data_IF_013334633652
#
_entry.id   IF_013334633652
#
_cell.length_a   1.000
_cell.length_b   1.000
_cell.length_c   1.000
_cell.angle_alpha   90.00
_cell.angle_beta   90.00
_cell.angle_gamma   90.00
#
_symmetry.space_group_name_H-M   'P 1'
#
loop_
_entity.id
_entity.type
_entity.pdbx_description
1 polymer ?
#
# COMPACT_ATOMS: atom_id res chain seq x y z
N UNK A 1 -63.75 13.21 -68.10
CA UNK A 1 -62.40 12.82 -68.50
C UNK A 1 -61.62 13.52 -67.63
N UNK A 2 -61.47 12.81 -66.70
CA UNK A 2 -60.15 13.04 -65.52
C UNK A 2 -58.86 12.49 -65.59
N UNK A 3 -57.56 12.23 -65.90
CA UNK A 3 -56.16 11.90 -66.63
C UNK A 3 -55.74 11.85 -65.15
N UNK A 4 -55.04 10.27 -64.30
CA UNK A 4 -54.80 10.85 -63.05
C UNK A 4 -53.62 10.32 -63.17
N UNK A 5 -52.62 11.03 -62.85
CA UNK A 5 -51.19 11.46 -63.18
C UNK A 5 -50.41 10.05 -62.00
N UNK A 6 -50.20 9.26 -62.06
CA UNK A 6 -49.07 8.29 -61.44
C UNK A 6 -47.73 9.02 -60.97
N UNK A 7 -47.60 9.40 -59.91
CA UNK A 7 -46.20 9.70 -59.51
C UNK A 7 -45.59 8.37 -58.97
N UNK A 8 -44.71 8.49 -59.46
CA UNK A 8 -43.06 7.28 -59.23
C UNK A 8 -41.99 7.46 -57.75
N UNK A 9 -42.73 7.07 -57.00
CA UNK A 9 -41.85 7.24 -55.88
C UNK A 9 -41.03 6.96 -55.72
N UNK A 10 -39.50 6.78 -55.94
CA UNK A 10 -38.32 6.23 -56.17
C UNK A 10 -37.45 6.23 -55.15
N UNK A 11 -37.47 5.01 -54.05
CA UNK A 11 -37.01 5.41 -53.17
C UNK A 11 -35.55 4.58 -52.73
N UNK A 12 -34.54 5.21 -52.86
CA UNK A 12 -33.00 5.04 -52.88
C UNK A 12 -32.74 4.76 -51.86
N UNK A 13 -32.51 3.16 -51.53
CA UNK A 13 -31.77 3.45 -49.93
C UNK A 13 -30.56 3.44 -49.84
N UNK A 14 -30.02 4.20 -49.39
CA UNK A 14 -28.60 4.48 -48.90
C UNK A 14 -28.14 3.16 -47.55
N UNK A 15 -27.67 2.47 -48.18
CA UNK A 15 -26.91 1.32 -46.94
C UNK A 15 -25.63 2.23 -46.84
N UNK A 16 -25.38 2.22 -45.62
CA UNK A 16 -24.25 2.50 -45.03
C UNK A 16 -23.93 1.64 -44.62
N UNK A 17 -22.37 0.95 -45.15
CA UNK A 17 -21.31 -0.07 -45.24
C UNK A 17 -20.68 1.33 -43.72
N UNK A 18 -21.14 0.53 -42.45
CA UNK A 18 -20.42 0.71 -41.24
C UNK A 18 -18.83 -0.53 -41.44
N UNK A 19 -18.01 0.56 -42.19
CA UNK A 19 -16.76 -0.07 -41.72
C UNK A 19 -16.23 -0.52 -40.84
N UNK A 20 -15.96 -1.06 -40.25
CA UNK A 20 -15.23 -1.67 -38.48
C UNK A 20 -13.91 -1.47 -38.87
N UNK A 21 -13.43 -0.50 -38.37
CA UNK A 21 -11.94 -0.77 -38.64
C UNK A 21 -11.63 -1.21 -37.72
N UNK A 22 -10.90 -2.51 -37.20
CA UNK A 22 -10.16 -3.00 -36.50
C UNK A 22 -9.27 -2.31 -36.48
N UNK A 23 -8.81 -1.74 -35.22
CA UNK A 23 -7.53 -0.97 -34.78
C UNK A 23 -6.54 -2.11 -34.41
N UNK A 24 -5.63 -2.29 -35.63
CA UNK A 24 -4.20 -3.36 -35.82
C UNK A 24 -3.37 -1.89 -34.74
N UNK A 25 -3.44 -2.35 -33.36
CA UNK A 25 -2.40 -1.51 -32.81
C UNK A 25 -0.96 -2.42 -33.08
N UNK A 26 0.04 -1.98 -33.16
CA UNK A 26 1.41 -2.59 -33.73
C UNK A 26 1.70 -3.47 -32.67
N UNK A 27 2.38 -4.67 -32.29
CA UNK A 27 2.53 -5.54 -31.09
C UNK A 27 3.62 -4.42 -30.87
N UNK A 28 3.42 -3.99 -29.21
CA UNK A 28 3.76 -3.49 -28.45
C UNK A 28 5.57 -4.04 -27.75
N UNK A 29 6.67 -3.67 -28.19
CA UNK A 29 7.42 -3.88 -27.36
C UNK A 29 7.82 -3.81 -26.27
N UNK A 30 7.32 -4.51 -25.25
CA UNK A 30 8.15 -4.32 -24.14
C UNK A 30 9.40 -5.11 -23.99
N UNK A 31 10.19 -3.32 -23.21
CA UNK A 31 11.51 -4.09 -23.52
C UNK A 31 11.91 -4.22 -22.33
N UNK A 32 13.20 -5.21 -21.51
CA UNK A 32 13.70 -5.25 -20.61
C UNK A 32 13.42 -4.19 -19.51
N UNK A 33 13.57 -5.15 -18.09
CA UNK A 33 12.56 -4.29 -17.09
C UNK A 33 14.17 -3.40 -16.89
N UNK A 34 14.09 -2.28 -15.97
CA UNK A 34 15.05 -1.26 -15.57
C UNK A 34 15.67 -2.25 -13.98
N UNK A 35 17.27 -2.19 -14.38
CA UNK A 35 17.95 -2.41 -13.30
C UNK A 35 17.75 -1.28 -12.35
N UNK A 36 17.26 -2.23 -10.65
CA UNK A 36 17.11 -1.84 -9.67
C UNK A 36 18.38 -2.22 -9.27
N UNK A 37 18.61 -1.10 -8.32
CA UNK A 37 20.01 -1.38 -7.08
C UNK A 37 19.49 -1.16 -5.93
N UNK A 38 18.79 -2.66 -5.41
CA UNK A 38 18.43 -2.96 -4.41
C UNK A 38 18.99 -4.43 -4.07
N UNK A 39 18.58 -4.73 -2.67
CA UNK A 39 18.61 -6.39 -2.70
C UNK A 39 17.67 -7.48 -3.16
N UNK A 40 16.02 -6.81 -2.80
CA UNK A 40 15.39 -7.47 -3.58
C UNK A 40 14.32 -6.63 -3.70
N UNK A 41 13.20 -6.75 -5.16
CA UNK A 41 12.30 -5.96 -5.33
C UNK A 41 10.92 -7.09 -6.21
N UNK A 42 9.73 -6.10 -5.91
CA UNK A 42 8.53 -6.63 -7.14
C UNK A 42 7.97 -5.72 -7.32
N UNK A 43 7.63 -5.58 -8.40
CA UNK A 43 6.31 -4.81 -9.13
C UNK A 43 5.49 -5.85 -9.84
N UNK A 44 3.87 -5.16 -8.72
CA UNK A 44 3.02 -6.06 -9.63
C UNK A 44 1.69 -4.84 -10.37
N UNK A 45 0.71 -5.80 -10.89
CA UNK A 45 -0.42 -4.74 -10.74
C UNK A 45 -1.06 -5.19 -9.67
N UNK A 46 -2.23 -4.11 -9.62
CA UNK A 46 -3.04 -4.23 -8.27
C UNK A 46 -4.17 -5.28 -8.65
N UNK A 47 -4.85 -4.83 -9.77
CA UNK A 47 -6.46 -5.72 -9.91
C UNK A 47 -6.28 -7.17 -10.12
N UNK A 48 -4.90 -7.70 -11.44
CA UNK A 48 -4.74 -8.64 -11.73
C UNK A 48 -3.98 -9.52 -10.86
N UNK A 49 -3.00 -8.78 -9.86
CA UNK A 49 -2.02 -9.65 -9.16
C UNK A 49 -0.22 -9.83 -9.99
N UNK A 50 -0.91 -9.34 -11.07
CA UNK A 50 0.45 -10.08 -12.47
C UNK A 50 1.42 -9.46 -11.83
N UNK A 51 2.48 -10.45 -11.74
CA UNK A 51 4.12 -9.55 -11.28
C UNK A 51 4.38 -9.19 -12.60
N UNK A 52 5.02 -7.90 -12.91
CA UNK A 52 5.46 -6.87 -14.23
C UNK A 52 7.17 -7.58 -13.76
N UNK A 53 7.95 -7.25 -12.79
CA UNK A 53 9.37 -7.68 -12.68
C UNK A 53 9.68 -8.12 -11.35
N UNK A 54 10.61 -8.69 -11.09
CA UNK A 54 10.78 -8.95 -9.67
C UNK A 54 12.66 -9.81 -9.31
N UNK A 55 13.17 -9.20 -8.69
CA UNK A 55 13.86 -10.11 -8.37
C UNK A 55 13.88 -10.20 -6.90
N UNK A 56 14.98 -11.50 -6.79
CA UNK A 56 15.34 -12.21 -5.05
C UNK A 56 13.93 -12.12 -4.66
N UNK A 57 12.59 -11.98 -4.58
CA UNK A 57 11.55 -11.53 -4.45
C UNK A 57 10.96 -12.42 -3.08
N UNK A 58 11.61 -13.49 -3.28
CA UNK A 58 11.18 -14.60 -2.35
C UNK A 58 12.23 -14.37 -0.81
N UNK A 59 13.39 -14.26 -0.96
CA UNK A 59 14.44 -13.68 -0.38
C UNK A 59 13.83 -13.07 1.13
N UNK A 60 14.44 -13.65 2.52
CA UNK A 60 13.80 -13.87 3.78
C UNK A 60 14.62 -12.23 4.24
N UNK A 61 14.22 -11.47 4.26
CA UNK A 61 14.88 -10.32 4.61
C UNK A 61 14.64 -9.47 6.00
N UNK A 62 15.09 -8.60 6.74
CA UNK A 62 14.19 -7.92 7.69
C UNK A 62 13.57 -7.24 7.33
N UNK A 63 12.14 -6.74 7.74
CA UNK A 63 11.12 -5.46 6.82
C UNK A 63 11.58 -4.40 7.63
N UNK A 64 12.13 -4.59 8.76
CA UNK A 64 12.18 -3.02 9.22
C UNK A 64 10.93 -2.85 9.71
N UNK A 65 10.22 -1.27 9.94
CA UNK A 65 9.08 -0.73 9.72
C UNK A 65 7.89 -1.25 8.50
N UNK A 66 8.59 -1.87 7.25
CA UNK A 66 7.46 -2.13 6.86
C UNK A 66 6.55 -3.03 7.43
N UNK A 67 6.47 -3.89 8.58
CA UNK A 67 6.47 -4.38 9.55
C UNK A 67 4.76 -4.16 10.06
N UNK A 68 4.57 -2.97 10.07
CA UNK A 68 3.91 -1.84 10.25
C UNK A 68 2.31 -1.76 9.43
N UNK A 69 2.92 -2.61 8.57
CA UNK A 69 1.69 -2.33 7.09
C UNK A 69 0.94 -3.80 7.76
N UNK A 70 1.24 -4.67 8.14
CA UNK A 70 0.71 -5.93 8.73
C UNK A 70 0.29 -5.25 10.10
N UNK A 71 1.08 -4.64 10.83
CA UNK A 71 0.71 -4.02 12.10
C UNK A 71 -1.15 -3.38 11.85
N UNK A 72 -0.67 -2.47 10.86
CA UNK A 72 -2.43 -1.53 10.45
C UNK A 72 -3.43 -2.31 10.00
N UNK A 73 -2.80 -3.95 9.46
CA UNK A 73 -3.87 -4.90 8.74
C UNK A 73 -4.37 -5.32 9.87
N UNK A 74 -3.74 -5.80 10.74
CA UNK A 74 -4.69 -6.15 11.89
C UNK A 74 -5.92 -5.30 12.61
N UNK A 75 -5.13 -4.36 13.18
CA UNK A 75 -5.83 -2.79 13.80
C UNK A 75 -6.84 -2.45 12.78
N UNK A 76 -7.03 -2.76 11.22
CA UNK A 76 -8.37 -2.08 10.33
C UNK A 76 -9.17 -3.53 10.19
N UNK A 77 -8.70 -4.67 10.46
CA UNK A 77 -9.48 -5.78 10.44
C UNK A 77 -9.97 -5.74 11.69
N UNK A 78 -10.01 -5.34 13.18
CA UNK A 78 -10.59 -5.29 14.33
C UNK A 78 -11.53 -3.87 14.23
N UNK A 79 -11.30 -2.96 13.81
CA UNK A 79 -11.94 -1.80 13.16
C UNK A 79 -13.47 -2.34 12.64
N UNK A 80 -13.20 -2.96 11.37
CA UNK A 80 -14.09 -3.97 10.34
C UNK A 80 -15.31 -4.53 10.82
N UNK A 81 -14.63 -5.18 11.89
CA UNK A 81 -15.24 -6.43 12.77
C UNK A 81 -16.09 -5.78 14.07
N UNK A 82 -15.65 -4.28 14.12
CA UNK A 82 -16.01 -3.74 15.49
C UNK A 82 -15.85 -4.11 16.85
N UNK A 83 -15.33 -4.46 16.60
CA UNK A 83 -14.40 -4.99 17.98
C UNK A 83 -13.70 -3.81 18.83
N UNK A 84 -12.80 -2.68 17.75
CA UNK A 84 -12.63 -1.56 18.40
C UNK A 84 -13.13 -0.60 17.57
N UNK A 85 -13.01 0.85 17.74
CA UNK A 85 -13.64 1.86 17.01
C UNK A 85 -12.54 2.65 16.94
N UNK A 86 -12.27 4.50 15.98
CA UNK A 86 -11.24 4.93 16.35
C UNK A 86 -11.31 5.86 17.40
N UNK A 87 -12.37 6.32 18.05
CA UNK A 87 -12.19 6.53 19.11
C UNK A 87 -12.30 6.03 20.38
N UNK A 88 -11.77 4.77 20.58
CA UNK A 88 -11.56 4.65 21.51
C UNK A 88 -10.53 4.98 22.28
N UNK A 89 -9.93 5.51 23.73
CA UNK A 89 -9.00 5.78 24.36
C UNK A 89 -7.85 4.47 24.58
N UNK A 90 -6.55 5.04 24.19
CA UNK A 90 -6.12 3.58 24.36
C UNK A 90 -5.23 3.74 25.57
N UNK A 91 -5.32 3.58 27.18
CA UNK A 91 -4.07 4.11 27.47
C UNK A 91 -2.64 3.64 27.50
N UNK A 92 -1.88 4.80 27.82
CA UNK A 92 -0.62 4.04 27.01
C UNK A 92 0.46 3.79 27.90
N UNK A 93 0.68 2.14 28.36
CA UNK A 93 1.68 1.26 28.54
C UNK A 93 2.84 2.13 28.84
N UNK A 94 3.64 1.84 29.97
CA UNK A 94 5.02 2.02 30.30
C UNK A 94 5.91 1.35 29.13
N UNK A 95 5.89 0.21 28.45
CA UNK A 95 6.19 -0.87 27.64
C UNK A 95 6.08 0.41 26.22
N UNK A 96 4.74 0.76 25.67
CA UNK A 96 4.48 1.59 24.43
C UNK A 96 5.55 2.45 24.45
N UNK A 97 5.73 3.56 25.68
CA UNK A 97 6.12 4.74 25.64
C UNK A 97 8.03 4.65 26.20
N UNK A 98 7.92 3.84 26.77
CA UNK A 98 9.67 3.29 26.78
C UNK A 98 10.57 3.05 25.21
N UNK A 99 9.63 2.33 24.82
CA UNK A 99 10.15 1.69 22.69
C UNK A 99 11.00 2.67 21.99
N UNK A 100 12.01 2.09 21.47
CA UNK A 100 12.91 2.63 21.05
C UNK A 100 12.48 2.98 19.48
N UNK A 101 13.54 3.72 18.59
CA UNK A 101 13.55 4.11 17.68
C UNK A 101 12.40 5.24 17.24
N UNK A 102 11.67 5.01 16.26
CA UNK A 102 10.40 6.53 16.03
C UNK A 102 9.70 7.12 16.84
N UNK A 103 9.64 7.53 16.98
CA UNK A 103 8.46 7.95 17.96
C UNK A 103 7.02 8.60 17.39
N UNK A 104 5.90 8.72 17.83
CA UNK A 104 4.88 9.52 17.82
C UNK A 104 5.08 10.70 18.87
N UNK A 105 5.43 10.61 20.10
CA UNK A 105 6.08 10.56 21.30
C UNK A 105 4.99 11.04 22.13
N UNK A 106 4.16 9.70 22.33
CA UNK A 106 3.51 9.67 23.30
C UNK A 106 3.78 9.29 24.79
N UNK A 107 3.06 9.57 25.70
CA UNK A 107 3.25 9.81 27.31
C UNK A 107 2.87 8.76 28.23
N UNK A 108 3.08 7.90 28.94
CA UNK A 108 2.34 7.17 29.48
C UNK A 108 1.41 7.66 30.71
N UNK A 109 0.45 6.64 30.87
CA UNK A 109 -0.67 6.77 31.86
C UNK A 109 -1.55 7.62 30.68
N UNK A 110 -1.12 8.31 29.38
CA UNK A 110 -2.75 9.01 28.59
C UNK A 110 -3.02 8.53 28.43
N UNK A 111 -3.95 8.69 27.53
CA UNK A 111 -5.48 8.41 27.30
C UNK A 111 -5.49 8.72 25.72
N UNK A 112 -4.88 7.76 24.44
CA UNK A 112 -4.93 8.58 23.05
C UNK A 112 -6.14 7.25 22.18
N UNK A 113 -6.72 8.24 21.54
CA UNK A 113 -7.73 7.68 20.35
C UNK A 113 -6.93 6.84 19.44
N UNK A 114 -7.43 5.52 19.13
CA UNK A 114 -7.21 4.59 18.26
C UNK A 114 -6.33 5.58 17.10
N UNK A 115 -7.64 6.08 16.56
CA UNK A 115 -7.36 7.07 15.30
C UNK A 115 -6.28 7.62 15.29
N UNK A 116 -5.67 8.56 16.13
CA UNK A 116 -4.47 9.42 16.53
C UNK A 116 -3.05 7.87 16.88
N UNK A 117 -3.54 7.10 17.35
CA UNK A 117 -2.26 6.31 17.45
C UNK A 117 -1.64 5.28 15.78
N UNK A 118 -2.89 5.70 14.72
CA UNK A 118 -2.95 5.07 13.82
C UNK A 118 -2.24 5.70 13.23
N UNK A 119 -2.67 7.13 12.92
CA UNK A 119 -1.98 8.21 12.32
C UNK A 119 -0.49 8.55 12.72
N UNK A 120 -0.14 8.18 14.20
CA UNK A 120 1.00 8.57 14.09
C UNK A 120 2.03 7.32 13.98
N UNK A 121 1.63 6.04 14.02
CA UNK A 121 1.90 4.62 13.26
C UNK A 121 2.37 4.52 12.01
N UNK A 122 1.50 4.69 11.23
CA UNK A 122 1.92 5.32 9.52
C UNK A 122 2.13 6.27 8.99
N UNK A 123 2.01 7.48 9.74
CA UNK A 123 2.89 8.82 9.00
C UNK A 123 3.67 8.70 9.97
N UNK A 124 4.37 8.96 10.91
CA UNK A 124 5.43 9.40 11.31
C UNK A 124 6.68 7.96 11.81
N UNK A 125 6.06 6.76 11.82
CA UNK A 125 6.25 5.47 11.56
C UNK A 125 6.41 5.10 13.31
N UNK A 126 5.65 5.85 14.42
CA UNK A 126 5.75 5.92 15.90
C UNK A 126 5.79 4.08 16.18
N UNK A 127 7.00 3.75 17.00
CA UNK A 127 7.29 2.47 17.49
C UNK A 127 6.23 2.63 18.56
N UNK A 128 6.17 3.25 19.49
CA UNK A 128 5.31 3.73 20.73
C UNK A 128 3.72 3.80 20.22
N UNK A 129 3.03 4.26 19.16
CA UNK A 129 2.03 3.49 18.84
C UNK A 129 1.63 2.25 18.38
N UNK A 130 2.38 1.56 17.33
CA UNK A 130 2.22 0.57 17.01
C UNK A 130 2.68 -0.72 17.89
N UNK A 131 3.12 -0.33 19.36
CA UNK A 131 2.93 -0.94 20.50
C UNK A 131 1.93 -1.13 21.63
N UNK A 132 1.50 0.59 21.35
CA UNK A 132 0.22 1.03 22.43
C UNK A 132 -1.13 0.52 21.68
N UNK A 133 -1.24 0.03 20.04
CA UNK A 133 -1.91 -0.67 19.26
C UNK A 133 -2.11 -1.76 19.75
N UNK A 134 -1.07 -2.87 19.27
CA UNK A 134 -0.75 -3.76 19.96
C UNK A 134 -1.19 -4.35 21.22
N UNK A 135 -0.73 -3.60 22.61
CA UNK A 135 -1.34 -3.92 23.67
C UNK A 135 -2.57 -4.27 23.46
N UNK A 136 -3.53 -2.72 23.29
CA UNK A 136 -4.85 -2.71 22.80
C UNK A 136 -5.81 -3.65 22.71
N UNK A 137 -5.25 -4.44 21.66
CA UNK A 137 -5.82 -5.32 20.48
C UNK A 137 -5.55 -6.80 21.21
N UNK A 138 -4.63 -6.84 21.84
CA UNK A 138 -3.85 -8.11 21.91
C UNK A 138 -3.54 -8.58 23.91
N UNK A 139 -3.88 -7.59 23.84
CA UNK A 139 -3.70 -7.91 25.51
C UNK A 139 -1.78 -7.27 26.00
N UNK A 140 -1.09 -8.08 24.86
CA UNK A 140 0.30 -8.04 24.83
C UNK A 140 0.86 -8.06 23.40
N UNK A 141 1.73 -7.65 23.16
CA UNK A 141 2.29 -6.91 21.89
C UNK A 141 2.95 -8.95 21.26
N UNK A 142 2.88 -9.64 22.11
CA UNK A 142 3.57 -11.02 21.41
C UNK A 142 2.35 -11.74 20.98
N UNK A 143 1.12 -11.92 21.89
CA UNK A 143 0.08 -11.90 21.20
C UNK A 143 -0.57 -11.30 20.33
N UNK A 144 -0.51 -10.25 20.03
CA UNK A 144 -0.56 -9.58 18.87
C UNK A 144 0.26 -9.66 17.73
N UNK A 145 1.42 -10.23 17.71
CA UNK A 145 2.13 -10.70 17.10
C UNK A 145 1.90 -12.02 16.57
N UNK A 146 1.33 -12.70 17.39
CA UNK A 146 0.50 -14.14 16.78
C UNK A 146 -0.39 -13.71 15.74
N UNK A 147 -1.65 -12.86 15.79
CA UNK A 147 -2.47 -12.78 15.70
C UNK A 147 -1.65 -11.69 14.42
N UNK A 148 -1.11 -11.32 13.94
CA UNK A 148 -0.08 -10.81 12.57
C UNK A 148 0.16 -11.81 11.92
N UNK A 149 0.64 -13.09 12.48
CA UNK A 149 1.47 -14.28 12.02
C UNK A 149 -0.01 -14.91 11.21
N UNK A 150 -1.51 -15.06 12.43
CA UNK A 150 -2.00 -15.59 11.70
C UNK A 150 -2.99 -15.39 10.14
N UNK A 151 -3.03 -13.52 10.07
CA UNK A 151 -3.58 -13.26 8.74
C UNK A 151 -2.01 -13.69 7.59
N UNK A 152 -0.85 -13.50 7.99
CA UNK A 152 0.13 -13.79 7.30
C UNK A 152 0.17 -15.18 6.55
N UNK A 153 -0.58 -15.80 7.41
CA UNK A 153 -1.22 -17.68 6.93
C UNK A 153 -1.99 -17.45 5.70
N UNK A 154 -3.55 -16.14 6.48
CA UNK A 154 -4.23 -16.40 5.37
C UNK A 154 -4.31 -15.71 3.85
N UNK A 155 -3.27 -14.47 4.43
CA UNK A 155 -3.09 -13.82 2.78
C UNK A 155 -1.93 -14.76 2.16
N UNK A 156 -1.51 -16.06 2.60
CA UNK A 156 -0.32 -16.60 1.77
C UNK A 156 0.95 -16.26 1.82
N UNK A 157 1.01 -14.92 3.21
CA UNK A 157 2.64 -14.48 3.13
C UNK A 157 3.47 -15.94 3.48
N UNK A 158 4.04 -16.25 2.57
CA UNK A 158 4.91 -17.77 3.19
C UNK A 158 6.13 -17.72 3.65
N UNK A 159 6.68 -16.54 3.17
CA UNK A 159 8.14 -16.09 3.84
C UNK A 159 8.30 -14.63 4.69
N UNK A 160 7.12 -14.90 5.66
CA UNK A 160 6.79 -13.65 6.39
C UNK A 160 6.82 -14.72 7.80
N UNK A 161 7.79 -13.82 9.02
CA UNK A 161 7.38 -14.23 10.14
C UNK A 161 7.58 -12.84 11.25
N UNK A 162 6.56 -12.58 11.90
CA UNK A 162 6.06 -11.82 12.91
C UNK A 162 6.68 -11.91 14.22
N UNK A 163 8.12 -10.42 14.80
CA UNK A 163 7.60 -11.05 16.40
C UNK A 163 7.61 -10.18 16.94
N UNK A 164 7.07 -8.35 16.56
CA UNK A 164 6.74 -7.83 17.07
C UNK A 164 5.54 -6.78 16.05
N UNK A 165 5.09 -5.71 16.64
CA UNK A 165 4.03 -4.57 15.77
C UNK A 165 5.03 -3.47 15.25
N UNK A 166 6.32 -3.35 15.86
CA UNK A 166 7.12 -2.16 15.17
C UNK A 166 8.11 -2.57 13.89
N UNK A 167 8.69 -3.62 13.79
CA UNK A 167 9.87 -4.04 12.84
C UNK A 167 11.13 -3.77 13.41
N UNK A 168 11.10 -3.74 14.54
CA UNK A 168 12.43 -3.67 15.83
C UNK A 168 13.52 -5.12 15.53
N UNK A 169 14.77 -5.17 14.68
CA UNK A 169 14.94 -6.39 15.06
C UNK A 169 14.61 -7.55 16.17
N UNK A 170 14.62 -8.43 15.47
CA UNK A 170 14.33 -9.90 16.56
C UNK A 170 14.74 -11.01 16.12
N UNK A 171 15.20 -12.01 16.47
CA UNK A 171 15.73 -13.77 15.95
C UNK A 171 14.09 -14.01 15.41
N UNK A 172 13.88 -14.57 13.97
CA UNK A 172 13.01 -15.06 13.41
C UNK A 172 12.07 -13.47 12.70
N UNK A 173 12.46 -12.70 12.44
CA UNK A 173 11.62 -11.39 12.30
C UNK A 173 12.33 -11.22 10.89
N UNK A 174 11.10 -11.64 9.93
CA UNK A 174 11.55 -11.46 8.65
C UNK A 174 10.34 -11.25 7.71
N UNK A 175 10.45 -11.28 6.33
CA UNK A 175 9.32 -10.81 5.12
C UNK A 175 10.39 -10.94 3.54
N UNK A 176 9.13 -10.92 2.84
CA UNK A 176 10.04 -10.81 1.17
C UNK A 176 9.13 -9.54 0.53
N UNK A 177 9.78 -9.25 -0.31
CA UNK A 177 8.44 -8.34 -1.28
C UNK A 177 8.17 -8.77 -1.66
N UNK A 178 7.72 -10.38 -2.19
CA UNK A 178 6.57 -10.89 -2.85
C UNK A 178 5.20 -10.83 -1.66
N UNK A 179 5.56 -10.82 -0.56
CA UNK A 179 4.67 -10.93 0.43
C UNK A 179 4.10 -9.53 1.11
N UNK A 180 5.40 -8.84 1.15
CA UNK A 180 4.85 -7.26 1.24
C UNK A 180 3.82 -6.77 0.35
N UNK A 181 4.08 -7.04 -1.12
CA UNK A 181 3.33 -6.50 -2.33
C UNK A 181 1.95 -7.04 -1.69
N UNK A 182 1.95 -8.70 -1.50
CA UNK A 182 0.48 -9.66 -1.39
C UNK A 182 -0.24 -8.50 -0.29
N UNK A 183 0.52 -8.19 0.63
CA UNK A 183 -0.15 -7.61 1.98
C UNK A 183 -0.43 -6.24 2.10
N UNK A 184 0.24 -5.06 0.71
CA UNK A 184 0.03 -4.16 0.40
C UNK A 184 -1.48 -4.28 -0.24
N UNK A 185 -1.35 -5.43 -1.38
CA UNK A 185 -2.44 -5.40 -2.11
C UNK A 185 -3.94 -5.88 -1.38
N UNK A 186 -3.74 -6.71 -0.64
CA UNK A 186 -4.78 -6.59 0.42
C UNK A 186 -5.46 -5.82 1.57
N UNK A 187 -4.22 -5.06 2.00
CA UNK A 187 -5.02 -3.80 2.55
C UNK A 187 -5.69 -3.06 1.62
N UNK A 188 -5.12 -2.46 0.47
CA UNK A 188 -5.66 -1.52 -0.31
C UNK A 188 -7.26 -1.99 -0.35
N UNK A 189 -7.30 -3.39 -1.41
CA UNK A 189 -8.73 -4.11 -1.45
C UNK A 189 -9.53 -4.66 0.55
N UNK A 190 -8.91 -4.74 0.93
CA UNK A 190 -10.14 -5.10 2.09
C UNK A 190 -10.78 -3.66 3.18
N UNK A 191 -9.37 -2.59 2.85
CA UNK A 191 -9.55 -1.30 4.11
C UNK A 191 -9.16 -0.43 3.01
N UNK A 192 -10.29 0.07 1.82
CA UNK A 192 -9.76 1.24 1.39
C UNK A 192 -10.32 2.74 1.99
N UNK A 193 -11.12 2.64 2.95
CA UNK A 193 -11.48 4.05 3.74
C UNK A 193 -10.10 4.40 4.84
N UNK A 194 -9.75 2.82 5.12
CA UNK A 194 -8.54 3.40 6.27
C UNK A 194 -7.31 3.59 5.63
N UNK A 195 -7.27 2.62 4.35
CA UNK A 195 -6.04 2.96 3.52
C UNK A 195 -5.62 4.72 2.79
N UNK A 196 -6.24 5.80 2.95
CA UNK A 196 -6.64 6.73 2.97
C UNK A 196 -5.14 7.32 4.06
N UNK A 197 -4.94 6.79 5.00
CA UNK A 197 -4.34 7.75 6.27
C UNK A 197 -2.67 7.50 5.69
N UNK A 198 -2.50 6.29 4.56
CA UNK A 198 -1.26 6.38 4.08
C UNK A 198 -0.75 7.60 2.91
N UNK A 199 -2.02 7.97 2.68
CA UNK A 199 -1.79 9.31 1.25
C UNK A 199 -1.24 10.83 2.15
N UNK A 200 -1.63 10.59 3.55
CA UNK A 200 -1.81 11.68 4.56
C UNK A 200 0.21 12.28 4.52
N UNK A 201 0.22 13.50 4.13
CA UNK A 201 1.74 13.52 3.86
C UNK A 201 2.13 14.36 5.36
N UNK A 202 1.21 14.29 6.52
CA UNK A 202 1.61 15.51 7.71
C UNK A 202 0.60 14.85 8.71
N UNK A 203 1.54 15.40 10.24
CA UNK A 203 0.48 14.64 11.18
C UNK A 203 1.14 15.30 12.61
N UNK A 204 -0.23 16.03 13.27
CA UNK A 204 0.46 16.83 14.17
C UNK A 204 -0.02 16.19 15.68
N UNK A 205 0.95 16.17 16.24
CA UNK A 205 0.55 15.31 17.48
C UNK A 205 1.27 16.16 19.31
N UNK A 206 0.45 16.38 19.93
CA UNK A 206 1.33 16.86 21.25
C UNK A 206 2.02 18.25 21.11
N UNK A 207 2.69 19.41 21.90
CA UNK A 207 3.04 20.18 21.76
C UNK A 207 4.46 19.80 22.13
N UNK A 208 5.73 20.74 21.79
CA UNK A 208 7.09 20.39 22.07
C UNK A 208 7.05 21.18 24.05
N UNK A 209 7.91 20.19 24.47
CA UNK A 209 8.00 21.06 26.16
C UNK A 209 8.58 22.61 26.15
N UNK A 210 9.28 23.08 25.19
CA UNK A 210 9.78 24.23 25.55
C UNK A 210 9.25 25.36 24.77
N UNK A 211 8.44 25.68 23.50
CA UNK A 211 8.01 26.49 23.27
C UNK A 211 6.59 25.95 23.00
N UNK A 212 6.06 25.47 23.66
CA UNK A 212 4.65 24.88 23.63
C UNK A 212 4.26 25.16 21.61
N UNK A 213 5.09 24.95 20.81
CA UNK A 213 4.42 24.97 19.49
C UNK A 213 4.33 22.74 19.40
N UNK A 214 2.79 22.70 18.43
CA UNK A 214 3.09 21.95 18.04
C UNK A 214 3.75 21.24 17.47
N UNK A 215 3.68 19.60 17.56
CA UNK A 215 4.72 19.01 16.69
C UNK A 215 4.17 18.25 15.49
N UNK A 216 4.73 18.48 14.62
CA UNK A 216 4.58 18.37 13.08
C UNK A 216 5.24 17.32 12.74
N UNK A 217 4.82 16.37 12.47
CA UNK A 217 5.52 15.14 11.58
C UNK A 217 5.26 14.58 10.83
N UNK A 218 6.35 14.99 9.08
CA UNK A 218 6.01 14.31 8.19
C UNK A 218 6.09 13.11 7.45
N UNK A 219 5.41 12.55 6.59
CA UNK A 219 5.38 10.93 5.69
C UNK A 219 6.59 10.99 5.29
N UNK A 220 6.95 9.78 5.44
CA UNK A 220 8.83 9.46 5.50
C UNK A 220 8.73 8.76 3.99
N UNK A 221 7.90 8.65 3.51
CA UNK A 221 7.61 8.20 1.71
C UNK A 221 7.54 9.71 0.79
N UNK A 222 8.89 9.86 0.61
CA UNK A 222 8.87 10.63 -0.01
C UNK A 222 8.44 11.19 -1.26
N UNK A 223 8.00 10.04 -2.18
CA UNK A 223 7.27 9.99 -2.83
C UNK A 223 5.84 10.55 -3.08
N UNK A 224 4.88 10.76 -2.30
CA UNK A 224 4.04 11.35 -1.67
C UNK A 224 4.18 13.12 -2.19
N UNK A 225 5.45 13.33 -2.14
CA UNK A 225 5.83 14.69 -2.99
C UNK A 225 6.10 14.85 -4.09
N UNK A 226 6.64 14.13 -4.70
CA UNK A 226 7.19 13.66 -5.89
C UNK A 226 6.43 13.36 -7.17
N UNK A 227 5.05 12.56 -6.45
CA UNK A 227 4.42 12.21 -7.78
C UNK A 227 3.54 12.00 -7.35
N UNK A 228 2.19 12.25 -7.95
CA UNK A 228 0.57 12.68 -7.78
C UNK A 228 -0.27 11.54 -7.76
N UNK A 229 0.29 10.60 -8.30
CA UNK A 229 -0.37 9.46 -8.92
C UNK A 229 0.21 8.33 -7.78
N UNK A 230 0.96 8.42 -6.79
CA UNK A 230 1.42 8.19 -5.48
C UNK A 230 0.81 8.12 -4.63
N UNK A 231 -0.13 7.39 -3.14
CA UNK A 231 -1.16 7.32 -2.58
C UNK A 231 -0.56 6.81 -1.27
N UNK A 232 0.56 5.97 -1.16
CA UNK A 232 0.65 4.98 -0.17
C UNK A 232 2.36 4.28 -0.21
N UNK A 233 2.82 3.59 -0.08
CA UNK A 233 2.28 3.07 1.60
C UNK A 233 3.49 3.36 2.65
N UNK A 234 4.52 2.81 2.85
CA UNK A 234 5.20 2.74 4.36
C UNK A 234 6.87 2.47 3.56
N UNK A 235 7.60 3.07 4.71
CA UNK A 235 8.91 3.18 4.41
C UNK A 235 9.86 2.37 5.65
N UNK A 236 10.40 1.54 5.52
CA UNK A 236 11.31 0.80 6.39
C UNK A 236 13.24 1.51 6.28
N UNK A 237 13.44 1.47 7.65
CA UNK A 237 14.93 1.39 7.80
C UNK A 237 15.57 0.96 9.02
N UNK A 238 16.43 -0.36 9.40
CA UNK A 238 17.71 -0.92 10.25
C UNK A 238 18.74 -0.94 9.56
N UNK A 239 19.87 -1.10 9.99
CA UNK A 239 20.91 -1.36 9.70
C UNK A 239 20.80 -2.43 9.45
N UNK A 240 20.05 -3.91 9.73
CA UNK A 240 20.54 -5.17 8.60
C UNK A 240 19.00 -4.92 7.66
N UNK A 241 18.28 -4.26 7.74
CA UNK A 241 17.59 -4.16 6.54
C UNK A 241 17.69 -3.23 5.43
N UNK A 242 18.85 -2.34 5.33
CA UNK A 242 19.03 -1.02 4.59
C UNK A 242 17.38 -0.51 4.62
N UNK A 243 17.58 0.88 3.11
CA UNK A 243 16.39 1.34 2.85
C UNK A 243 15.26 0.53 2.33
N UNK A 244 14.21 0.33 3.13
CA UNK A 244 12.92 0.00 2.00
C UNK A 244 12.01 1.05 2.13
N UNK A 245 10.97 0.16 0.79
CA UNK A 245 9.72 1.61 0.61
C UNK A 245 8.68 0.02 -0.10
N UNK A 246 7.79 0.35 0.56
CA UNK A 246 6.36 -0.31 -0.34
C UNK A 246 5.93 0.86 -0.56
N UNK A 247 5.08 0.99 -1.96
CA UNK A 247 4.93 1.81 -2.77
C UNK A 247 3.40 1.64 -3.02
N UNK A 248 2.76 2.29 -3.24
CA UNK A 248 1.52 2.34 -4.34
C UNK A 248 1.05 3.54 -5.48
N UNK A 249 0.89 3.67 -6.31
CA UNK A 249 0.47 4.23 -7.51
C UNK A 249 -0.72 3.95 -8.06
N UNK A 250 -1.72 4.77 -8.35
CA UNK A 250 -2.81 4.98 -9.24
C UNK A 250 -2.45 5.76 -10.33
N UNK A 251 -2.82 5.25 -11.82
CA UNK A 251 -2.74 6.72 -12.70
C UNK A 251 -3.83 5.83 -13.94
N UNK A 252 -4.56 6.85 -14.44
CA UNK A 252 -5.27 6.37 -15.60
C UNK A 252 -6.13 4.81 -15.68
N UNK A 253 -6.84 4.80 -14.40
CA UNK A 253 -7.61 3.77 -13.57
C UNK A 253 -6.03 2.15 -13.73
N UNK A 254 -5.04 2.16 -13.92
CA UNK A 254 -4.35 1.07 -13.37
C UNK A 254 -3.69 1.67 -11.92
N UNK A 255 -3.71 0.65 -11.23
CA UNK A 255 -3.06 0.91 -9.79
C UNK A 255 -1.41 -0.54 -9.98
N UNK A 256 -0.18 0.26 -9.64
CA UNK A 256 0.64 -1.03 -9.24
C UNK A 256 1.00 -0.08 -8.14
N UNK A 257 1.70 -2.04 -7.34
CA UNK A 257 1.99 -1.88 -6.18
C UNK A 257 3.68 -2.00 -6.43
N UNK A 258 4.90 -1.59 -5.13
CA UNK A 258 6.28 -1.74 -5.50
C UNK A 258 6.96 -1.99 -4.19
N UNK A 259 7.39 -2.85 -4.11
CA UNK A 259 8.19 -3.76 -2.98
C UNK A 259 9.57 -3.33 -2.95
N UNK A 260 10.28 -2.58 -2.45
CA UNK A 260 11.97 -2.55 -2.50
C UNK A 260 12.61 -2.64 -0.83
N UNK A 261 13.46 -3.58 -1.19
CA UNK A 261 14.17 -4.21 -0.15
C UNK A 261 15.77 -3.37 -0.38
N UNK A 262 16.40 -3.07 1.16
CA UNK A 262 17.84 -3.29 0.88
C UNK A 262 18.75 -1.95 -0.49
N UNK A 263 17.61 -0.75 -0.07
CA UNK A 263 18.59 -0.28 -0.95
C UNK A 263 19.33 1.11 -0.38
N UNK A 264 20.23 1.40 -0.50
CA UNK A 264 21.28 2.20 -0.14
C UNK A 264 20.71 3.68 0.85
N UNK A 265 20.14 4.49 0.74
CA UNK A 265 19.57 5.42 1.14
C UNK A 265 17.85 6.09 0.83
N UNK A 266 17.66 7.42 1.68
CA UNK A 266 16.60 7.64 1.33
C UNK A 266 15.82 7.73 0.45
N UNK A 267 17.19 8.23 -1.21
CA UNK A 267 17.08 8.93 -1.86
C UNK A 267 16.80 7.68 -2.86
N UNK A 268 17.65 6.77 -2.82
CA UNK A 268 17.51 5.22 -3.45
C UNK A 268 16.51 4.66 -3.77
N UNK A 269 16.24 4.24 -2.54
CA UNK A 269 14.37 3.31 -2.19
C UNK A 269 13.17 3.74 -2.96
N UNK A 270 13.39 5.64 -3.19
CA UNK A 270 12.26 6.48 -3.51
C UNK A 270 12.42 6.39 -5.46
N UNK A 271 13.87 6.19 -5.84
CA UNK A 271 14.19 6.42 -7.19
C UNK A 271 13.58 5.06 -7.49
N UNK A 272 14.56 4.08 -7.21
CA UNK A 272 13.91 2.56 -7.55
C UNK A 272 12.62 2.69 -7.88
N UNK A 273 11.86 2.53 -6.78
CA UNK A 273 10.14 2.61 -6.46
C UNK A 273 10.03 3.35 -8.13
N UNK A 274 10.34 4.38 -8.12
CA UNK A 274 9.91 5.14 -9.24
C UNK A 274 10.02 4.79 -10.29
N UNK A 275 11.37 3.87 -10.46
CA UNK A 275 11.47 3.40 -11.80
C UNK A 275 10.70 2.04 -11.85
N UNK A 276 10.73 1.51 -11.00
CA UNK A 276 9.24 0.29 -11.43
C UNK A 276 8.32 1.06 -11.86
N UNK A 277 7.42 2.06 -10.59
CA UNK A 277 6.03 2.18 -11.64
C UNK A 277 6.46 2.95 -12.80
N UNK A 278 7.17 4.20 -12.74
CA UNK A 278 7.46 4.07 -14.03
C UNK A 278 7.41 3.48 -15.39
N UNK A 279 7.91 2.51 -15.04
CA UNK A 279 8.21 1.27 -16.19
C UNK A 279 6.54 0.19 -16.62
N UNK A 280 6.16 0.10 -15.07
CA UNK A 280 4.61 -0.13 -15.13
C UNK A 280 3.41 0.32 -16.12
N UNK A 281 3.56 2.07 -15.58
CA UNK A 281 2.71 2.56 -16.44
C UNK A 281 2.94 3.00 -17.86
N UNK A 282 3.84 2.86 -17.88
CA UNK A 282 4.54 3.06 -19.40
C UNK A 282 4.33 1.88 -20.87
N UNK A 283 4.51 0.72 -20.20
CA UNK A 283 4.33 -0.56 -21.09
C UNK A 283 3.31 -1.57 -20.53
N UNK A 284 2.73 -1.17 -19.79
CA UNK A 284 1.55 -2.31 -19.41
C UNK A 284 -0.15 -1.73 -19.18
N UNK A 285 -0.68 -1.97 -19.12
CA UNK A 285 -2.30 -1.39 -19.17
C UNK A 285 -3.08 -2.48 -18.70
N UNK A 286 -4.28 -2.18 -17.42
CA UNK A 286 -4.85 -2.65 -16.78
C UNK A 286 -6.57 -2.81 -17.72
N UNK A 287 -6.92 -4.06 -18.22
CA UNK A 287 -8.06 -3.71 -19.08
C UNK A 287 -8.91 -4.72 -18.37
N UNK A 288 -10.53 -4.63 -18.12
CA UNK A 288 -11.36 -5.23 -17.27
C UNK A 288 -11.59 -6.35 -18.73
N UNK A 289 -11.90 -7.71 -18.28
CA UNK A 289 -11.98 -8.86 -19.16
C UNK A 289 -13.22 -9.38 -19.58
N UNK A 290 -14.18 -8.31 -18.51
CA UNK A 290 -15.98 -8.32 -18.71
C UNK A 290 -16.41 -6.99 -18.08
N UNK A 291 -17.31 -6.74 -18.86
CA UNK A 291 -18.48 -5.64 -17.96
C UNK A 291 -18.78 -6.35 -16.94
N UNK A 292 -19.06 -5.22 -16.10
CA UNK A 292 -19.22 -6.12 -14.69
C UNK A 292 -21.14 -5.88 -14.73
N UNK A 293 -21.34 -7.73 -14.28
CA UNK A 293 -22.84 -7.84 -14.86
C UNK A 293 -22.43 -8.54 -15.71
N UNK A 294 -22.05 -9.04 -16.84
CA UNK A 294 -21.43 -9.72 -17.98
C UNK A 294 -21.72 -11.21 -17.57
N UNK A 295 -22.52 -12.30 -17.68
CA UNK A 295 -21.96 -13.77 -17.47
C UNK A 295 -21.12 -13.87 -18.55
N UNK A 296 -20.31 -14.58 -18.02
CA UNK A 296 -18.84 -15.46 -18.85
C UNK A 296 -19.88 -16.08 -19.57
N UNK A 297 -20.08 -16.56 -20.81
CA UNK A 297 -20.54 -17.88 -21.68
C UNK A 297 -19.62 -19.48 -22.20
#
# INVERSE_FOLDING_TARGET
>A
LQTINKSLITITAFSMLLASTASNSAPRIIPKAPTVIASSHILIDFDSGKVITEFNQKEHLAPASLTKIMTSYAVFSELKQGHIQLSDEVTISKKAWQTGGSKMFIEVGKKISVEKLLKGMIISSGNDASVALAEHIGGAEETFAELMNQYAEILGMHNSNFQNATGMPASNHYSSAEDMAILAQALIRDFPEFYKIYSEREFIFGKELKSGKPIKQSNRNKLLWRDDSVDGLKTGYTKAAGYCLVASAKKDGMRLISAVFGADSVEARARESQKLLNFGFRFYETEPVTEPGKTLS
#
